data_IF_737278772625
#
_entry.id   IF_737278772625
#
_cell.length_a   1.000
_cell.length_b   1.000
_cell.length_c   1.000
_cell.angle_alpha   90.00
_cell.angle_beta   90.00
_cell.angle_gamma   90.00
#
_symmetry.space_group_name_H-M   'P 1'
#
loop_
_entity.id
_entity.type
_entity.pdbx_description
1 polymer ?
#
# COMPACT_ATOMS: atom_id res chain seq x y z
N UNK A 1 -5.74 -4.85 -12.23
CA UNK A 1 -6.03 -4.00 -11.01
C UNK A 1 -5.71 -4.96 -9.85
N UNK A 2 -5.28 -5.12 -8.95
CA UNK A 2 -5.51 -5.87 -7.82
C UNK A 2 -5.58 -5.12 -6.47
N UNK A 3 -6.63 -5.39 -5.84
CA UNK A 3 -6.61 -4.55 -4.59
C UNK A 3 -5.81 -5.15 -2.77
N UNK A 4 -4.92 -4.16 -2.35
CA UNK A 4 -4.20 -4.47 -1.27
C UNK A 4 -5.07 -3.97 -0.29
N UNK A 5 -5.22 -4.13 1.06
CA UNK A 5 -5.25 -3.42 2.34
C UNK A 5 -4.04 -3.69 3.51
N UNK A 6 -3.13 -1.98 3.07
CA UNK A 6 -2.18 -2.04 4.43
C UNK A 6 -2.64 -2.15 5.76
N UNK A 7 -2.18 -2.95 6.65
CA UNK A 7 -2.84 -3.10 7.57
C UNK A 7 -1.59 -2.64 8.57
N UNK A 8 -1.56 -1.20 8.50
CA UNK A 8 -0.23 -0.70 9.70
C UNK A 8 -0.87 0.43 10.61
N UNK A 9 -0.51 -0.28 11.90
CA UNK A 9 -0.53 0.80 13.26
C UNK A 9 -0.07 2.22 13.11
N UNK A 10 1.28 1.98 12.46
CA UNK A 10 2.04 3.53 12.56
C UNK A 10 1.62 4.32 11.30
N UNK A 11 0.81 5.18 11.61
CA UNK A 11 0.29 6.01 10.44
C UNK A 11 1.69 7.01 10.10
N UNK A 12 2.43 6.71 10.64
CA UNK A 12 3.97 7.81 10.87
C UNK A 12 4.49 6.81 9.48
N UNK A 13 4.58 5.96 9.21
CA UNK A 13 4.98 5.03 7.50
C UNK A 13 4.46 5.09 6.21
N UNK A 14 3.30 5.76 6.92
CA UNK A 14 2.84 5.96 5.43
C UNK A 14 2.95 7.31 4.41
N UNK A 15 3.05 8.13 4.49
CA UNK A 15 3.84 9.55 3.82
C UNK A 15 4.49 8.99 2.93
N UNK A 16 5.73 8.16 3.79
CA UNK A 16 7.09 7.86 3.51
C UNK A 16 6.94 7.22 1.96
N UNK A 17 6.09 5.89 3.09
CA UNK A 17 5.71 4.91 1.83
C UNK A 17 5.18 5.29 0.53
N UNK A 18 4.17 6.19 0.50
CA UNK A 18 3.05 6.42 -0.56
C UNK A 18 4.59 7.20 -1.68
N UNK A 19 5.46 8.16 -0.90
CA UNK A 19 6.12 8.69 -1.80
C UNK A 19 7.28 7.60 -2.49
N UNK A 20 7.78 7.01 -1.69
CA UNK A 20 8.51 5.55 -2.64
C UNK A 20 7.71 4.95 -3.67
N UNK A 21 6.60 4.47 -3.21
CA UNK A 21 5.39 3.98 -4.27
C UNK A 21 5.39 4.87 -5.55
N UNK A 22 5.15 6.05 -5.65
CA UNK A 22 5.00 7.16 -6.57
C UNK A 22 6.40 7.07 -7.37
N UNK A 23 7.44 7.39 -6.75
CA UNK A 23 9.09 7.15 -7.46
C UNK A 23 8.66 5.90 -8.57
N UNK A 24 8.30 4.77 -7.85
CA UNK A 24 7.99 3.67 -8.64
C UNK A 24 7.52 3.39 -10.17
N UNK A 25 6.03 4.42 -10.44
CA UNK A 25 5.56 4.50 -11.02
C UNK A 25 4.10 3.69 -10.44
N UNK A 26 4.26 3.12 -9.10
CA UNK A 26 2.79 2.80 -8.94
C UNK A 26 2.00 4.22 -9.04
N UNK A 27 0.44 3.34 -9.48
CA UNK A 27 -0.34 4.71 -9.48
C UNK A 27 -0.94 4.36 -8.26
N UNK A 28 -0.65 5.35 -7.22
CA UNK A 28 -1.48 5.71 -6.06
C UNK A 28 -2.73 5.98 -6.35
N UNK A 29 -3.91 5.73 -5.69
CA UNK A 29 -4.98 6.12 -5.13
C UNK A 29 -5.58 5.87 -4.01
N UNK A 30 -5.10 6.78 -3.00
CA UNK A 30 -5.81 6.99 -1.19
C UNK A 30 -7.30 6.91 -1.79
N UNK A 31 -7.81 5.68 -1.21
CA UNK A 31 -9.05 5.46 -1.25
C UNK A 31 -9.43 5.87 0.58
N UNK A 32 -9.24 7.18 1.04
CA UNK A 32 -9.13 6.91 2.37
C UNK A 32 -10.77 6.57 2.84
N UNK A 33 -10.55 5.96 3.51
CA UNK A 33 -12.20 5.67 4.07
C UNK A 33 -11.66 5.23 5.80
N UNK A 34 -11.39 6.45 6.39
CA UNK A 34 -11.26 6.27 8.01
C UNK A 34 -12.72 6.09 8.66
N UNK A 35 -12.79 4.65 8.63
CA UNK A 35 -13.60 3.96 9.48
C UNK A 35 -12.93 2.83 10.39
N UNK A 36 -13.14 3.00 11.82
CA UNK A 36 -12.70 2.53 12.94
C UNK A 36 -11.88 1.58 13.19
N UNK A 37 -10.94 0.83 11.97
CA UNK A 37 -10.08 -0.17 11.85
C UNK A 37 -8.79 0.41 10.97
N UNK A 38 -8.39 1.20 10.73
CA UNK A 38 -7.11 1.91 10.45
C UNK A 38 -6.51 1.20 9.04
N UNK A 39 -7.30 0.66 8.08
CA UNK A 39 -6.10 0.28 7.04
C UNK A 39 -5.94 1.53 5.86
N UNK A 40 -4.62 1.35 4.64
CA UNK A 40 -5.08 1.89 3.57
C UNK A 40 -5.10 1.12 2.40
N UNK A 41 -5.77 1.16 1.67
CA UNK A 41 -6.40 0.58 0.74
C UNK A 41 -5.68 1.34 -0.62
N UNK A 42 -4.58 0.25 -1.22
CA UNK A 42 -3.89 0.68 -2.73
C UNK A 42 -4.80 -0.48 -3.61
N UNK A 43 -4.68 0.40 -5.15
CA UNK A 43 -4.57 -0.61 -6.09
C UNK A 43 -3.22 -0.63 -6.55
N UNK A 44 -3.46 -1.81 -7.15
CA UNK A 44 -1.98 -1.73 -7.70
C UNK A 44 -2.28 -2.51 -9.36
N UNK A 45 -1.09 -1.62 -10.22
CA UNK A 45 -1.28 -2.62 -11.71
C UNK A 45 -1.12 -4.05 -11.49
N UNK A 46 -1.83 -5.00 -12.55
CA UNK A 46 -1.06 -6.44 -12.41
C UNK A 46 0.36 -6.32 -12.88
N UNK A 47 1.03 -5.43 -13.56
CA UNK A 47 2.66 -6.04 -14.14
C UNK A 47 3.23 -5.10 -13.00
N UNK A 48 2.41 -4.98 -11.72
CA UNK A 48 3.42 -4.65 -10.41
C UNK A 48 3.38 -4.86 -9.21
N UNK A 49 2.34 -5.97 -9.36
CA UNK A 49 1.92 -6.58 -8.25
C UNK A 49 3.27 -7.42 -7.15
N UNK A 50 4.05 -7.99 -7.96
CA UNK A 50 4.79 -8.82 -7.93
C UNK A 50 5.88 -7.55 -6.88
N UNK A 51 6.47 -6.60 -7.47
CA UNK A 51 7.59 -5.47 -6.77
C UNK A 51 6.84 -5.24 -5.67
N UNK A 52 5.37 -4.62 -5.38
CA UNK A 52 4.55 -4.13 -4.85
C UNK A 52 4.90 -4.51 -3.55
N UNK A 53 4.78 -6.20 -3.71
CA UNK A 53 4.94 -7.08 -2.43
C UNK A 53 5.81 -7.42 -2.00
N UNK A 54 7.07 -7.13 -3.00
CA UNK A 54 8.51 -7.20 -2.07
C UNK A 54 8.75 -5.89 -1.41
N UNK A 55 8.33 -5.21 -1.93
CA UNK A 55 8.84 -3.43 -1.16
C UNK A 55 8.05 -4.03 -0.05
N UNK A 56 6.86 -4.63 0.35
CA UNK A 56 6.08 -4.31 1.58
C UNK A 56 7.03 -5.90 2.85
N UNK A 57 7.02 -6.67 2.09
CA UNK A 57 8.28 -7.68 2.41
C UNK A 57 9.35 -7.35 3.48
N UNK A 58 10.15 -6.77 2.16
CA UNK A 58 11.34 -5.71 2.72
C UNK A 58 11.35 -4.60 4.13
N UNK A 59 9.93 -4.10 4.04
CA UNK A 59 9.52 -3.27 5.27
C UNK A 59 9.23 -3.47 6.05
N UNK A 60 8.89 -4.82 6.37
CA UNK A 60 7.91 -5.28 7.26
C UNK A 60 6.47 -4.78 7.60
N UNK A 61 6.13 -4.37 5.98
CA UNK A 61 4.68 -3.68 6.04
C UNK A 61 3.73 -4.75 5.43
N UNK A 62 2.47 -5.21 6.72
CA UNK A 62 1.68 -6.12 6.53
C UNK A 62 0.59 -5.82 5.52
N UNK A 63 0.73 -6.44 4.07
CA UNK A 63 -0.77 -5.84 3.08
C UNK A 63 -1.47 -7.39 3.03
N UNK A 64 -2.88 -6.88 2.99
CA UNK A 64 -4.26 -8.53 2.43
C UNK A 64 -4.55 -8.29 1.75
N UNK A 65 -4.40 -9.12 0.27
CA UNK A 65 -4.82 -8.98 -0.86
C UNK A 65 -6.42 -9.12 -0.63
N UNK A 66 -7.34 -8.36 -1.20
CA UNK A 66 -8.82 -7.94 -1.06
C UNK A 66 -9.25 -9.03 -2.72
#
# INVERSE_FOLDING_TARGET
MQTYKISDSDYDIMPKFTTELAKKGLIFKPSATSNDKGGLFINVDYSHTTEFELLCANKGIHITKL
#
